data_IF_980422443822
#
_entry.id   IF_980422443822
#
_cell.length_a   1.000
_cell.length_b   1.000
_cell.length_c   1.000
_cell.angle_alpha   90.00
_cell.angle_beta   90.00
_cell.angle_gamma   90.00
#
_symmetry.space_group_name_H-M   'P 1'
#
loop_
_entity.id
_entity.type
_entity.pdbx_description
1 polymer ?
#
# COMPACT_ATOMS: atom_id res chain seq x y z
N UNK A 1 58.36 -10.48 10.51
CA UNK A 1 57.82 -9.71 11.90
C UNK A 1 56.66 -9.17 11.28
N UNK A 2 55.73 -9.84 12.08
CA UNK A 2 53.77 -9.75 12.46
C UNK A 2 53.66 -8.53 13.21
N UNK A 3 52.63 -7.92 11.96
CA UNK A 3 51.86 -7.01 13.08
C UNK A 3 50.15 -7.63 13.32
N UNK A 4 50.00 -8.38 14.02
CA UNK A 4 48.83 -8.63 14.69
C UNK A 4 47.86 -7.55 15.11
N UNK A 5 47.10 -7.42 14.06
CA UNK A 5 45.61 -6.49 14.26
C UNK A 5 44.83 -7.37 14.95
N UNK A 6 44.66 -7.39 16.33
CA UNK A 6 43.98 -8.09 17.21
C UNK A 6 42.35 -7.82 16.79
N UNK A 7 41.65 -8.94 16.37
CA UNK A 7 40.55 -8.89 16.13
C UNK A 7 39.46 -8.55 17.50
N UNK A 8 38.81 -7.64 17.97
CA UNK A 8 38.05 -7.75 18.89
C UNK A 8 37.01 -8.75 18.77
N UNK A 9 36.90 -9.36 19.99
CA UNK A 9 36.23 -10.50 20.11
C UNK A 9 34.80 -9.84 19.78
N UNK A 10 34.11 -10.52 18.83
CA UNK A 10 32.80 -10.48 18.66
C UNK A 10 31.73 -10.60 20.09
N UNK A 11 31.22 -9.58 20.87
CA UNK A 11 30.38 -9.87 21.61
C UNK A 11 29.39 -10.34 21.35
N UNK A 12 29.71 -11.74 21.79
CA UNK A 12 27.97 -12.78 22.01
C UNK A 12 26.55 -11.94 22.55
N UNK A 13 26.41 -10.62 22.55
CA UNK A 13 25.46 -10.27 23.38
C UNK A 13 24.08 -11.52 23.20
N UNK A 14 23.63 -12.36 23.98
CA UNK A 14 22.43 -12.48 23.85
C UNK A 14 21.81 -11.16 23.40
N UNK A 15 20.79 -11.86 22.20
CA UNK A 15 19.97 -10.51 21.76
C UNK A 15 18.29 -10.09 22.74
N UNK A 16 18.04 -9.49 22.96
CA UNK A 16 16.51 -9.77 23.87
C UNK A 16 15.65 -10.35 22.94
N UNK A 17 14.58 -10.78 23.16
CA UNK A 17 13.51 -11.44 22.08
C UNK A 17 12.91 -10.63 21.07
N UNK A 18 12.87 -9.34 21.19
CA UNK A 18 12.70 -8.32 20.00
C UNK A 18 14.15 -8.02 18.86
N UNK A 19 15.48 -8.40 19.83
CA UNK A 19 16.13 -7.94 18.79
C UNK A 19 16.74 -9.64 17.92
N UNK A 20 16.02 -10.19 18.72
CA UNK A 20 16.09 -11.52 18.05
C UNK A 20 15.12 -11.43 16.84
N UNK A 21 14.40 -11.06 17.11
CA UNK A 21 12.89 -10.53 15.42
C UNK A 21 13.43 -9.98 14.68
N UNK A 22 13.94 -9.21 15.04
CA UNK A 22 14.64 -7.90 14.02
C UNK A 22 15.63 -9.02 13.12
N UNK A 23 16.51 -9.57 14.02
CA UNK A 23 17.51 -10.54 13.20
C UNK A 23 16.89 -11.53 12.10
N UNK A 24 16.23 -12.22 13.22
CA UNK A 24 15.25 -13.08 11.66
C UNK A 24 14.21 -12.26 10.61
N UNK A 25 14.25 -11.34 10.62
CA UNK A 25 13.51 -10.86 9.86
C UNK A 25 14.37 -10.06 8.58
N UNK A 26 15.75 -9.49 9.26
CA UNK A 26 16.45 -8.64 8.95
C UNK A 26 17.22 -10.45 7.49
N UNK A 27 17.39 -11.26 8.50
CA UNK A 27 17.43 -12.66 7.85
C UNK A 27 16.67 -13.18 6.88
N UNK A 28 15.65 -13.30 7.03
CA UNK A 28 14.65 -13.72 6.43
C UNK A 28 14.27 -12.75 4.90
N UNK A 29 14.52 -11.36 4.66
CA UNK A 29 13.99 -10.52 4.06
C UNK A 29 15.35 -10.63 3.13
N UNK A 30 16.56 -10.87 3.98
CA UNK A 30 18.00 -10.70 2.66
C UNK A 30 18.26 -12.01 1.92
N UNK A 31 17.60 -13.40 2.89
CA UNK A 31 17.71 -14.39 2.00
C UNK A 31 16.68 -14.34 0.90
N UNK A 32 15.22 -13.83 0.79
CA UNK A 32 14.41 -13.89 -0.20
C UNK A 32 15.16 -13.05 -1.11
N UNK A 33 15.42 -11.53 -0.92
CA UNK A 33 16.08 -10.53 -2.02
C UNK A 33 16.72 -11.47 -2.59
N UNK A 34 17.88 -12.34 -2.21
CA UNK A 34 19.52 -12.99 -3.09
C UNK A 34 18.63 -13.41 -3.49
N UNK A 35 17.73 -15.05 -3.12
CA UNK A 35 17.83 -16.34 -3.75
C UNK A 35 16.71 -15.70 -4.45
N UNK A 36 15.57 -15.27 -4.47
CA UNK A 36 14.41 -15.05 -5.58
C UNK A 36 14.40 -13.58 -5.99
N UNK A 37 14.82 -12.58 -5.40
CA UNK A 37 14.94 -11.06 -6.09
C UNK A 37 15.96 -11.37 -6.97
N UNK A 38 16.81 -11.89 -6.95
CA UNK A 38 17.93 -11.72 -7.97
C UNK A 38 17.49 -12.94 -9.42
N UNK A 39 16.60 -13.65 -8.84
CA UNK A 39 16.50 -14.90 -10.01
C UNK A 39 15.56 -14.13 -11.57
N UNK A 40 14.88 -12.90 -11.35
CA UNK A 40 14.68 -12.40 -11.82
C UNK A 40 14.67 -10.82 -12.35
N UNK A 41 14.89 -10.76 -13.84
CA UNK A 41 15.12 -9.46 -13.95
C UNK A 41 14.38 -7.99 -12.91
N UNK A 42 15.50 -7.04 -12.50
CA UNK A 42 15.43 -6.07 -11.72
C UNK A 42 13.85 -5.18 -11.88
N UNK A 43 14.05 -5.17 -13.06
CA UNK A 43 12.58 -4.07 -14.22
C UNK A 43 11.40 -4.66 -13.88
N UNK A 44 11.06 -5.82 -13.72
CA UNK A 44 9.84 -6.72 -13.80
C UNK A 44 9.19 -6.08 -12.12
N UNK A 45 10.00 -6.33 -11.29
CA UNK A 45 9.61 -5.94 -9.61
C UNK A 45 9.57 -4.48 -9.93
N UNK A 46 10.38 -3.71 -10.43
CA UNK A 46 9.59 -2.15 -10.64
C UNK A 46 8.65 -1.84 -10.89
N UNK A 47 8.10 -2.55 -12.57
CA UNK A 47 6.78 -2.36 -13.34
C UNK A 47 5.94 -2.83 -12.03
N UNK A 48 6.02 -4.44 -11.44
CA UNK A 48 4.85 -4.72 -10.34
C UNK A 48 4.56 -3.52 -9.16
N UNK A 49 5.72 -2.79 -8.98
CA UNK A 49 5.59 -1.29 -7.57
C UNK A 49 4.56 -0.75 -8.55
N UNK A 50 5.45 -0.28 -9.80
CA UNK A 50 4.65 0.74 -10.35
C UNK A 50 2.87 0.56 -10.57
N UNK A 51 2.54 -0.64 -10.56
CA UNK A 51 1.08 -0.82 -10.76
C UNK A 51 0.25 -1.05 -9.52
N UNK A 52 1.14 -0.77 -8.31
CA UNK A 52 0.46 -0.54 -6.86
C UNK A 52 0.76 0.77 -6.36
N UNK A 53 1.31 1.41 -7.69
CA UNK A 53 1.34 3.32 -6.85
C UNK A 53 0.35 3.67 -7.02
N UNK A 54 0.42 4.84 -5.67
CA UNK A 54 -0.66 5.77 -5.08
C UNK A 54 -0.46 7.08 -6.39
N UNK A 55 0.72 7.11 -6.96
CA UNK A 55 0.93 7.81 -8.32
C UNK A 55 -0.22 7.72 -9.41
N UNK A 56 -0.45 6.25 -9.67
CA UNK A 56 -1.18 5.50 -10.30
C UNK A 56 -2.33 5.75 -10.31
N UNK A 57 -3.32 4.88 -8.95
CA UNK A 57 -4.21 4.98 -8.48
C UNK A 57 -4.98 6.26 -8.18
N UNK A 58 -4.26 7.55 -7.20
CA UNK A 58 -5.65 8.44 -7.23
C UNK A 58 -6.02 9.18 -8.13
N UNK A 59 -4.78 10.01 -9.25
CA UNK A 59 -5.91 10.34 -10.59
C UNK A 59 -6.56 9.57 -11.26
N UNK A 60 -6.08 8.13 -11.26
CA UNK A 60 -7.31 7.24 -11.90
C UNK A 60 -8.71 7.15 -11.35
N UNK A 61 -8.85 7.17 -9.83
CA UNK A 61 -9.55 6.91 -9.06
C UNK A 61 -10.27 8.08 -8.97
N UNK A 62 -9.74 9.71 -8.91
CA UNK A 62 -10.21 11.03 -8.37
C UNK A 62 -10.88 11.01 -10.27
N UNK A 63 -10.26 10.96 -11.22
CA UNK A 63 -10.78 11.23 -12.65
C UNK A 63 -12.18 10.04 -13.07
N UNK A 64 -11.98 8.90 -12.58
CA UNK A 64 -13.45 8.17 -12.62
C UNK A 64 -14.78 8.95 -12.19
N UNK A 65 -14.05 9.20 -10.60
CA UNK A 65 -15.28 10.40 -9.82
C UNK A 65 -15.91 11.85 -10.80
N UNK A 66 -15.32 12.44 -11.20
CA UNK A 66 -14.98 12.99 -11.86
C UNK A 66 -16.24 12.89 -13.67
N UNK A 67 -16.15 11.52 -13.95
CA UNK A 67 -16.92 10.91 -15.09
C UNK A 67 -18.56 10.82 -14.72
N UNK A 68 -19.29 12.07 -16.05
CA UNK A 68 -20.93 12.65 -15.96
C UNK A 68 -21.53 10.55 -15.82
N UNK A 69 -20.75 9.78 -16.60
CA UNK A 69 -21.79 8.55 -17.02
C UNK A 69 -21.81 7.26 -15.97
N UNK A 70 -21.08 8.03 -15.06
CA UNK A 70 -21.00 6.90 -13.44
C UNK A 70 -22.47 6.75 -13.03
N UNK A 71 -23.10 5.56 -13.18
CA UNK A 71 -24.02 5.06 -12.38
C UNK A 71 -24.14 5.21 -10.75
N UNK A 72 -25.23 5.61 -10.12
CA UNK A 72 -25.15 5.90 -9.05
C UNK A 72 -24.37 4.89 -7.68
N UNK A 73 -24.95 3.82 -8.06
CA UNK A 73 -23.93 2.31 -7.83
C UNK A 73 -22.35 2.68 -7.60
N UNK A 74 -21.69 2.86 -8.90
CA UNK A 74 -20.46 3.04 -9.29
C UNK A 74 -19.72 4.09 -8.31
N UNK A 75 -20.59 5.44 -8.86
CA UNK A 75 -19.53 6.27 -7.65
C UNK A 75 -19.80 6.40 -6.51
N UNK A 76 -21.11 5.68 -5.68
CA UNK A 76 -20.72 5.19 -4.86
C UNK A 76 -19.37 4.26 -3.88
N UNK A 77 -19.35 3.55 -5.19
CA UNK A 77 -18.49 2.19 -4.60
C UNK A 77 -17.36 3.30 -5.06
N UNK A 78 -17.00 3.98 -5.80
CA UNK A 78 -15.31 4.83 -6.39
C UNK A 78 -15.63 6.18 -5.25
N UNK A 79 -16.47 6.38 -4.75
CA UNK A 79 -15.85 7.24 -3.73
C UNK A 79 -15.73 7.03 -2.44
N UNK A 80 -16.02 5.61 -1.68
CA UNK A 80 -15.77 4.93 -0.57
C UNK A 80 -14.19 4.34 -0.65
N UNK A 81 -13.72 4.06 -2.21
CA UNK A 81 -12.69 3.11 -2.11
C UNK A 81 -11.73 4.32 -2.11
N UNK A 82 -11.74 5.64 -2.91
CA UNK A 82 -10.93 6.74 -2.64
C UNK A 82 -10.69 7.27 -1.21
N UNK A 83 -12.36 7.36 -0.39
CA UNK A 83 -11.94 7.67 0.89
C UNK A 83 -10.87 6.59 1.69
N UNK A 84 -10.76 5.56 1.38
CA UNK A 84 -9.80 4.45 1.94
C UNK A 84 -8.95 4.71 1.33
N UNK A 85 -8.50 4.91 -0.26
CA UNK A 85 -7.18 5.14 -0.52
C UNK A 85 -6.25 6.62 0.40
N UNK A 86 -7.03 7.55 0.52
CA UNK A 86 -6.67 8.66 1.66
C UNK A 86 -5.98 8.50 2.95
N UNK A 87 -7.49 7.90 3.74
CA UNK A 87 -7.19 7.34 5.19
C UNK A 87 -6.13 5.66 5.14
N UNK A 88 -5.68 5.10 4.10
CA UNK A 88 -4.33 4.63 4.06
C UNK A 88 -3.30 5.39 4.20
N UNK A 89 -3.01 6.02 3.18
CA UNK A 89 -1.82 7.29 3.23
C UNK A 89 -1.64 8.04 4.29
N UNK A 90 -2.74 8.23 5.74
CA UNK A 90 -2.62 9.25 6.11
C UNK A 90 -2.13 8.49 7.45
N UNK A 91 -2.79 7.08 7.11
CA UNK A 91 -2.54 6.33 8.47
C UNK A 91 -0.90 5.66 8.16
N UNK A 92 -0.47 5.08 7.12
CA UNK A 92 0.55 4.54 6.57
C UNK A 92 1.76 5.99 7.18
N UNK A 93 1.37 7.23 6.82
CA UNK A 93 2.16 8.26 7.26
C UNK A 93 2.60 8.52 8.63
N UNK A 94 1.54 8.72 9.13
CA UNK A 94 1.49 8.63 11.09
C UNK A 94 1.99 7.70 11.26
N UNK A 95 2.08 6.27 10.91
CA UNK A 95 2.96 5.03 11.66
C UNK A 95 4.42 4.60 10.78
N UNK A 96 4.74 5.26 9.76
CA UNK A 96 5.86 5.85 9.79
C UNK A 96 7.03 7.15 10.48
N UNK A 97 6.42 7.64 10.84
CA UNK A 97 6.34 8.99 11.68
C UNK A 97 6.64 8.51 13.12
N UNK A 98 6.23 7.64 13.54
CA UNK A 98 5.86 7.20 14.89
C UNK A 98 6.89 6.15 14.97
N UNK A 99 7.09 5.28 14.35
CA UNK A 99 7.99 3.82 14.19
C UNK A 99 9.36 4.15 14.03
N UNK A 100 9.50 4.84 12.72
CA UNK A 100 10.90 5.20 12.39
C UNK A 100 11.69 3.99 12.38
N UNK A 101 11.10 3.15 11.82
CA UNK A 101 12.10 2.10 11.43
C UNK A 101 13.51 2.12 9.88
N UNK A 102 14.23 2.52 10.11
CA UNK A 102 15.52 2.15 8.67
C UNK A 102 15.28 0.99 8.38
N UNK A 103 14.94 1.27 6.34
CA UNK A 103 14.66 0.59 5.50
C UNK A 103 16.60 -0.63 5.84
N UNK A 104 16.51 -1.93 4.85
CA UNK A 104 17.46 -2.79 4.74
C UNK A 104 18.37 -2.06 4.51
N UNK A 105 19.65 -2.50 5.00
CA UNK A 105 21.07 -2.06 4.48
C UNK A 105 21.36 -2.56 3.49
N UNK A 106 21.17 -3.56 2.77
CA UNK A 106 20.88 -3.91 1.02
C UNK A 106 20.52 -3.56 0.08
N UNK A 107 19.86 -2.38 0.53
CA UNK A 107 18.95 -1.81 -0.80
C UNK A 107 20.00 -0.89 -1.34
N UNK A 108 19.16 -0.39 -2.69
CA UNK A 108 19.80 0.17 -3.82
C UNK A 108 19.87 1.45 -3.46
N UNK A 109 20.77 2.65 -3.20
CA UNK A 109 20.82 3.82 -3.08
C UNK A 109 20.26 4.67 -4.25
N UNK A 110 20.67 3.67 -5.40
CA UNK A 110 19.81 4.86 -6.58
C UNK A 110 18.42 4.89 -6.51
N UNK A 111 17.69 3.83 -5.83
CA UNK A 111 16.32 3.87 -6.10
C UNK A 111 15.34 5.01 -5.39
N UNK A 112 16.24 5.41 -4.03
CA UNK A 112 15.91 6.66 -3.07
C UNK A 112 15.91 7.99 -3.31
N UNK A 113 16.66 8.23 -4.24
CA UNK A 113 17.36 9.71 -5.06
C UNK A 113 15.62 10.51 -5.29
N UNK A 114 15.10 10.34 -5.48
CA UNK A 114 13.84 11.11 -5.61
C UNK A 114 12.72 10.88 -4.63
N UNK A 115 12.69 10.16 -3.63
CA UNK A 115 12.23 9.92 -2.51
C UNK A 115 11.74 11.18 -1.78
N UNK A 116 10.32 11.34 -1.54
CA UNK A 116 9.56 12.34 -0.57
C UNK A 116 10.51 11.63 1.34
N UNK A 117 10.63 13.05 1.55
CA UNK A 117 11.03 12.75 3.15
C UNK A 117 10.30 11.89 4.42
N UNK A 118 9.28 11.60 3.99
CA UNK A 118 8.52 10.79 4.58
C UNK A 118 8.64 9.12 4.07
N UNK A 119 9.30 9.27 3.29
CA UNK A 119 9.17 7.53 2.49
C UNK A 119 10.54 7.13 2.71
N UNK A 120 11.31 8.43 3.57
CA UNK A 120 12.46 7.45 4.20
C UNK A 120 12.56 6.00 4.75
N UNK A 121 11.48 6.08 5.72
CA UNK A 121 11.27 5.21 6.78
C UNK A 121 10.55 3.59 6.53
N UNK A 122 11.12 3.04 6.47
CA UNK A 122 10.43 1.08 5.86
C UNK A 122 9.43 0.60 6.50
N UNK A 123 8.94 0.99 7.85
CA UNK A 123 7.69 0.88 8.52
C UNK A 123 6.44 1.41 8.80
N UNK A 124 5.23 0.67 8.55
CA UNK A 124 4.93 -0.43 8.22
C UNK A 124 5.38 0.00 6.10
N UNK A 125 5.20 -1.00 5.29
CA UNK A 125 4.95 -1.28 3.83
C UNK A 125 4.08 -0.60 3.61
N UNK A 126 4.18 1.16 2.77
CA UNK A 126 2.66 1.82 2.34
C UNK A 126 2.00 0.78 0.87
N UNK A 127 3.05 0.14 0.42
CA UNK A 127 2.40 -0.05 -1.05
C UNK A 127 2.07 -1.71 -0.94
N UNK A 128 2.34 -2.20 0.25
CA UNK A 128 1.32 -3.40 0.96
C UNK A 128 0.40 -3.20 1.36
N UNK A 129 0.41 -2.35 2.40
CA UNK A 129 -0.81 -1.58 2.82
C UNK A 129 -1.92 -1.45 1.64
N UNK A 130 -1.40 -0.64 0.73
CA UNK A 130 -2.49 0.29 -0.49
C UNK A 130 -3.05 -1.92 -1.34
N UNK A 131 -2.24 -2.81 -1.80
CA UNK A 131 -2.75 -3.66 -2.60
C UNK A 131 -3.33 -4.44 -1.42
N UNK A 132 -3.38 -4.25 -0.29
CA UNK A 132 -3.95 -5.18 0.43
C UNK A 132 -5.54 -4.52 0.25
N UNK A 133 -5.35 -3.47 1.13
CA UNK A 133 -6.91 -2.51 0.94
C UNK A 133 -7.50 -2.86 -0.63
N UNK A 134 -6.98 -2.32 -1.75
CA UNK A 134 -7.26 -2.56 -2.75
C UNK A 134 -8.29 -4.26 -3.03
N UNK A 135 -7.18 -5.10 -3.18
CA UNK A 135 -7.78 -6.49 -2.66
C UNK A 135 -8.96 -6.78 -1.24
N UNK A 136 -8.65 -6.17 -0.65
CA UNK A 136 -10.08 -6.06 0.49
C UNK A 136 -11.13 -5.29 -0.22
N UNK A 137 -11.11 -4.13 -0.73
CA UNK A 137 -12.14 -3.71 -1.71
C UNK A 137 -12.87 -4.42 -2.34
N UNK A 138 -11.67 -4.83 -3.72
CA UNK A 138 -12.54 -5.65 -4.42
C UNK A 138 -12.99 -7.44 -3.90
N UNK A 139 -12.62 -7.97 -3.03
CA UNK A 139 -13.68 -8.90 -2.10
C UNK A 139 -14.58 -8.44 -1.85
N UNK A 140 -15.15 -7.30 -1.33
CA UNK A 140 -16.34 -7.06 -0.68
C UNK A 140 -17.12 -7.11 -1.79
N UNK A 141 -16.27 -6.22 -3.18
CA UNK A 141 -17.25 -6.15 -4.28
C UNK A 141 -17.95 -7.50 -5.37
N UNK A 142 -16.83 -8.34 -4.68
CA UNK A 142 -16.83 -9.82 -5.55
C UNK A 142 -17.69 -10.70 -4.95
N UNK A 143 -17.95 -10.56 -3.73
CA UNK A 143 -18.97 -11.24 -2.52
C UNK A 143 -20.59 -10.70 -2.98
N UNK A 144 -20.69 -9.40 -3.43
CA UNK A 144 -21.97 -8.98 -3.79
C UNK A 144 -22.43 -9.38 -5.21
N UNK A 145 -21.10 -9.61 -6.38
CA UNK A 145 -21.95 -9.88 -7.43
C UNK A 145 -21.24 -11.06 -8.21
N UNK A 146 -20.64 -11.66 -7.38
CA UNK A 146 -20.10 -13.37 -7.88
C UNK A 146 -18.71 -13.33 -8.68
N UNK A 147 -18.13 -12.27 -8.41
CA UNK A 147 -17.22 -11.97 -9.60
C UNK A 147 -15.73 -12.59 -8.82
N UNK A 148 -15.17 -12.98 -9.74
CA UNK A 148 -13.44 -13.84 -9.38
C UNK A 148 -12.69 -12.54 -9.10
N UNK A 149 -13.14 -11.40 -9.43
CA UNK A 149 -12.10 -10.55 -9.30
C UNK A 149 -11.33 -10.23 -7.94
N UNK A 150 -12.12 -10.64 -6.92
CA UNK A 150 -11.13 -10.57 -5.69
C UNK A 150 -10.18 -11.53 -5.68
N UNK A 151 -10.10 -12.63 -5.81
CA UNK A 151 -8.75 -13.46 -5.99
C UNK A 151 -7.97 -12.86 -7.05
N UNK A 152 -8.26 -12.30 -8.45
CA UNK A 152 -7.40 -11.94 -9.16
C UNK A 152 -6.44 -10.55 -8.23
N UNK A 153 -7.10 -9.89 -8.01
CA UNK A 153 -6.47 -8.76 -7.00
C UNK A 153 -5.39 -9.13 -5.67
N UNK A 154 -6.51 -10.05 -4.89
CA UNK A 154 -5.30 -10.53 -3.76
C UNK A 154 -4.48 -11.56 -4.51
N UNK A 155 -4.25 -12.21 -5.21
CA UNK A 155 -2.81 -12.97 -6.30
C UNK A 155 -2.12 -11.53 -6.06
N UNK A 156 -2.34 -11.00 -7.53
CA UNK A 156 -2.12 -9.57 -7.86
C UNK A 156 -1.08 -8.65 -6.68
N UNK A 157 -2.16 -8.13 -5.69
CA UNK A 157 -1.11 -7.51 -4.65
C UNK A 157 -0.21 -8.27 -3.67
N UNK A 158 -0.48 -9.58 -3.66
CA UNK A 158 0.25 -10.32 -3.05
C UNK A 158 1.75 -10.52 -3.46
N UNK A 159 1.86 -10.53 -5.01
CA UNK A 159 3.10 -10.18 -5.52
C UNK A 159 3.64 -8.86 -5.73
N UNK A 160 2.79 -8.02 -5.88
CA UNK A 160 3.16 -6.53 -5.77
C UNK A 160 3.60 -6.23 -3.75
N UNK A 161 3.15 -6.98 -2.90
CA UNK A 161 3.72 -6.45 -2.05
C UNK A 161 5.11 -7.45 -1.65
N UNK A 162 4.99 -8.61 -2.51
CA UNK A 162 6.51 -9.31 -1.78
C UNK A 162 7.45 -8.92 -3.07
N UNK A 163 6.97 -8.19 -3.62
CA UNK A 163 8.41 -7.53 -4.56
C UNK A 163 9.44 -6.63 -3.63
N UNK A 164 8.51 -5.56 -2.82
CA UNK A 164 8.76 -4.70 -2.23
C UNK A 164 10.20 -5.65 -1.19
N UNK A 165 10.19 -6.47 -0.58
CA UNK A 165 11.14 -7.66 0.12
C UNK A 165 12.18 -7.85 -1.26
N UNK A 166 11.42 -8.17 -2.21
CA UNK A 166 12.47 -9.10 -3.55
C UNK A 166 13.49 -7.83 -4.20
N UNK A 167 12.94 -6.20 -3.93
CA UNK A 167 13.86 -5.02 -4.77
C UNK A 167 14.22 -4.63 -3.54
N UNK A 168 14.56 -5.63 -2.09
CA UNK A 168 15.54 -5.12 -1.03
C UNK A 168 15.19 -3.79 -0.56
N UNK A 169 13.84 -3.30 -0.79
CA UNK A 169 13.13 -1.90 -0.16
C UNK A 169 12.36 -2.07 1.14
N UNK A 170 11.92 -2.91 1.66
CA UNK A 170 11.57 -3.97 2.86
C UNK A 170 11.66 -4.70 3.29
N UNK A 171 11.53 -4.97 4.50
CA UNK A 171 11.89 -6.43 5.40
C UNK A 171 10.21 -6.77 5.06
N UNK A 172 10.16 -8.03 5.40
CA UNK A 172 8.78 -8.93 5.25
C UNK A 172 8.51 -8.02 6.21
N UNK A 173 8.73 -8.13 7.65
CA UNK A 173 7.77 -7.62 8.50
C UNK A 173 7.07 -6.73 8.21
N UNK A 174 7.76 -5.58 7.81
CA UNK A 174 7.08 -4.45 7.27
C UNK A 174 5.88 -4.68 6.25
N UNK A 175 5.70 -5.62 5.17
CA UNK A 175 4.92 -6.05 4.13
C UNK A 175 3.82 -6.92 4.95
N UNK A 176 4.43 -7.46 5.65
CA UNK A 176 3.14 -8.07 7.09
C UNK A 176 2.15 -6.74 7.74
N UNK A 177 2.61 -6.25 8.15
CA UNK A 177 1.98 -5.42 9.14
C UNK A 177 1.74 -3.96 7.65
N UNK A 178 1.87 -4.43 6.93
CA UNK A 178 1.54 -3.36 5.92
C UNK A 178 0.40 -3.90 5.43
N UNK A 179 0.24 -5.08 5.25
CA UNK A 179 -1.09 -5.74 4.62
C UNK A 179 -1.84 -5.71 6.07
N UNK A 180 -1.50 -6.40 6.82
CA UNK A 180 -3.06 -5.80 7.79
C UNK A 180 -3.25 -4.22 8.04
N UNK A 181 -2.46 -3.09 8.04
CA UNK A 181 -3.13 -1.70 8.07
C UNK A 181 -4.23 -1.61 6.78
N UNK A 182 -3.63 -2.24 5.35
CA UNK A 182 -4.48 -2.45 4.52
C UNK A 182 -6.32 -2.91 4.60
N UNK A 183 -6.07 -4.27 5.46
CA UNK A 183 -7.13 -5.42 5.68
C UNK A 183 -7.64 -4.11 7.00
N UNK A 184 -7.21 -3.62 8.08
CA UNK A 184 -8.09 -2.74 8.68
C UNK A 184 -8.24 -1.41 8.26
N UNK A 185 -7.73 -0.93 7.39
CA UNK A 185 -8.68 0.10 6.56
C UNK A 185 -10.07 -0.64 5.58
N UNK A 186 -9.53 -1.98 5.26
CA UNK A 186 -11.06 -2.18 4.48
C UNK A 186 -11.98 -2.37 5.59
N UNK A 187 -11.62 -2.94 6.70
CA UNK A 187 -12.83 -3.27 7.60
C UNK A 187 -13.54 -2.03 7.95
N UNK A 188 -12.59 -0.80 8.23
CA UNK A 188 -13.16 0.74 8.49
C UNK A 188 -13.69 1.01 7.10
N UNK A 189 -13.76 1.28 6.50
CA UNK A 189 -14.35 1.61 5.08
C UNK A 189 -16.22 0.63 5.35
N UNK A 190 -15.73 -0.59 5.66
CA UNK A 190 -17.13 -1.52 5.42
C UNK A 190 -17.71 -1.34 7.07
N UNK A 191 -17.13 -0.84 8.06
CA UNK A 191 -17.78 -0.83 9.40
C UNK A 191 -17.29 -1.97 9.98
N UNK A 192 -16.70 -3.02 9.93
CA UNK A 192 -16.55 -3.91 9.62
C UNK A 192 -17.12 -5.30 9.36
N UNK A 193 -18.34 -4.83 8.43
CA UNK A 193 -18.80 -5.76 7.85
C UNK A 193 -18.28 -6.81 6.75
N UNK A 194 -17.16 -6.15 6.40
CA UNK A 194 -17.18 -6.55 4.94
C UNK A 194 -17.74 -6.61 3.66
N UNK A 195 -19.00 -6.09 3.42
CA UNK A 195 -20.02 -5.54 3.06
C UNK A 195 -20.35 -5.03 1.91
N UNK A 196 -20.12 -4.63 0.67
CA UNK A 196 -20.86 -3.62 -0.28
C UNK A 196 -21.88 -2.91 0.36
N UNK A 197 -23.18 -3.16 0.92
CA UNK A 197 -24.09 -2.68 1.63
C UNK A 197 -24.09 -1.88 2.83
N UNK A 198 -22.97 -1.78 3.54
CA UNK A 198 -23.36 -0.50 4.70
C UNK A 198 -21.83 -0.02 4.70
N UNK A 199 -20.92 0.54 3.47
CA UNK A 199 -19.67 1.41 3.74
C UNK A 199 -19.83 2.65 4.32
N UNK A 200 -18.85 3.34 4.60
CA UNK A 200 -18.79 4.25 5.47
C UNK A 200 -19.79 5.43 5.29
N UNK A 201 -19.28 5.89 3.42
CA UNK A 201 -20.19 6.61 3.05
C UNK A 201 -21.31 6.39 2.51
N UNK A 202 -22.72 6.67 3.02
CA UNK A 202 -24.19 6.22 2.67
C UNK A 202 -23.89 6.67 1.17
N UNK A 203 -24.69 6.39 0.19
CA UNK A 203 -25.11 6.36 -1.08
C UNK A 203 -25.80 7.56 -1.30
N UNK A 204 -26.93 7.75 -0.62
CA UNK A 204 -27.58 9.45 -0.40
C UNK A 204 -26.39 10.23 -0.27
N UNK A 205 -25.52 10.25 0.41
CA UNK A 205 -24.83 11.38 0.57
C UNK A 205 -24.30 11.44 -0.60
N UNK A 206 -23.77 10.32 -1.12
CA UNK A 206 -22.65 10.27 -2.39
C UNK A 206 -23.00 11.17 -3.77
N UNK A 207 -24.02 10.75 -3.41
CA UNK A 207 -25.12 11.46 -4.94
C UNK A 207 -25.43 12.42 -4.47
N UNK A 208 -26.04 12.84 -3.71
CA UNK A 208 -26.27 14.38 -2.95
C UNK A 208 -24.71 15.02 -3.61
N UNK A 209 -23.65 15.13 -3.25
CA UNK A 209 -22.17 15.89 -2.94
C UNK A 209 -22.04 15.80 -4.46
N UNK A 210 -22.16 14.23 -5.44
CA UNK A 210 -21.84 14.94 -6.74
C UNK A 210 -23.05 15.56 -7.81
N UNK A 211 -24.23 15.35 -7.12
CA UNK A 211 -25.09 16.22 -7.97
C UNK A 211 -24.99 17.98 -7.79
N UNK A 212 -24.63 18.06 -6.38
CA UNK A 212 -24.23 19.48 -6.21
C UNK A 212 -22.87 19.97 -6.98
N UNK A 213 -21.98 19.19 -7.01
CA UNK A 213 -20.32 19.31 -7.74
C UNK A 213 -20.93 19.57 -9.54
N UNK A 214 -21.90 18.70 -9.89
CA UNK A 214 -22.18 18.85 -11.16
C UNK A 214 -23.05 19.91 -11.55
N UNK A 215 -23.71 20.52 -10.99
CA UNK A 215 -24.39 21.51 -11.04
C UNK A 215 -23.46 22.99 -10.78
N UNK A 216 -22.47 22.76 -9.85
CA UNK A 216 -21.63 23.74 -9.70
C UNK A 216 -20.46 23.97 -10.85
N UNK A 217 -20.24 23.07 -11.50
CA UNK A 217 -19.83 22.88 -12.82
C UNK A 217 -20.23 23.46 -13.89
N UNK A 218 -21.27 23.05 -13.89
CA UNK A 218 -22.48 23.31 -15.42
C UNK A 218 -22.66 24.95 -15.26
N UNK A 219 -22.94 25.58 -14.19
CA UNK A 219 -23.08 26.42 -13.83
C UNK A 219 -22.06 27.58 -13.91
N UNK A 220 -21.16 27.22 -13.75
CA UNK A 220 -19.63 27.71 -13.82
C UNK A 220 -19.80 27.68 -15.79
N UNK A 221 -19.92 27.05 -16.18
CA UNK A 221 -20.06 26.78 -17.66
C UNK A 221 -20.28 27.69 -18.41
N UNK A 222 -22.02 27.45 -17.75
CA UNK A 222 -23.30 28.93 -18.64
C UNK A 222 -22.85 30.59 -18.02
N UNK A 223 -21.54 30.69 -17.73
CA UNK A 223 -21.21 31.76 -17.02
C UNK A 223 -20.29 32.56 -18.04
N UNK A 224 -19.31 31.63 -18.81
CA UNK A 224 -18.43 31.22 -20.13
C UNK A 224 -18.83 31.78 -20.86
N UNK A 225 -20.00 30.84 -21.76
CA UNK A 225 -20.53 31.58 -22.46
C UNK A 225 -21.71 32.13 -22.97
#
# INVERSE_FOLDING_TARGET
MANGGTVAPQQNTRLNPHGMLQRWDLCASNWAYKTLGRQVPRDVWIGLEHSGNGLVWLPLVAGLLCMPQLSPLARHLVANFFLGFWTDLIIVGLLKGIVRRPRPSYNNPDDFLLVVAVDKWSFPSGHASRVAYMAGFACVIAAANGSHMGVATTVWGTVVALSRALLGRHYLGDICAGALVGILNTALITKGTFSATNLLVPAELTDHIYQEASRMCLGVMDRWT
#
